data_IF_187546201416
#
_entry.id   IF_187546201416
#
_cell.length_a   1.000
_cell.length_b   1.000
_cell.length_c   1.000
_cell.angle_alpha   90.00
_cell.angle_beta   90.00
_cell.angle_gamma   90.00
#
_symmetry.space_group_name_H-M   'P 1'
#
loop_
_entity.id
_entity.type
_entity.pdbx_description
1 polymer ?
#
# COMPACT_ATOMS: atom_id res chain seq x y z
N UNK A 1 -13.32 5.30 -8.33
CA UNK A 1 -12.66 6.34 -8.72
C UNK A 1 -13.53 7.52 -10.05
N UNK A 2 -13.98 6.99 -11.16
CA UNK A 2 -14.79 7.63 -12.09
C UNK A 2 -16.18 8.38 -11.34
N UNK A 3 -16.32 8.11 -10.27
CA UNK A 3 -17.02 9.39 -9.68
C UNK A 3 -16.91 10.21 -8.64
N UNK A 4 -16.30 10.76 -8.73
CA UNK A 4 -15.19 11.54 -8.03
C UNK A 4 -15.06 13.04 -8.83
N UNK A 5 -15.66 14.07 -8.56
CA UNK A 5 -16.12 15.47 -9.64
C UNK A 5 -14.87 15.92 -10.02
N UNK A 6 -13.57 15.50 -9.39
CA UNK A 6 -12.35 16.22 -10.37
C UNK A 6 -11.70 15.55 -10.56
N UNK A 7 -12.13 14.26 -10.64
CA UNK A 7 -11.63 13.19 -11.89
C UNK A 7 -11.86 13.35 -13.20
N UNK A 8 -10.89 13.41 -14.41
CA UNK A 8 -11.67 13.65 -15.56
C UNK A 8 -10.78 12.79 -16.20
N UNK A 9 -9.94 11.40 -16.17
CA UNK A 9 -9.63 10.41 -16.51
C UNK A 9 -9.31 9.06 -15.84
N UNK A 10 -10.07 7.86 -15.72
CA UNK A 10 -9.36 6.70 -15.15
C UNK A 10 -8.42 5.93 -16.04
N UNK A 11 -6.94 5.92 -15.64
CA UNK A 11 -6.42 4.97 -16.47
C UNK A 11 -6.56 3.45 -15.83
N UNK A 12 -6.74 2.41 -16.74
CA UNK A 12 -6.87 1.20 -16.17
C UNK A 12 -5.64 0.43 -16.61
N UNK A 13 -4.64 -0.51 -16.26
CA UNK A 13 -4.00 -1.33 -17.09
C UNK A 13 -4.55 -2.51 -17.27
N UNK A 14 -4.60 -2.73 -18.90
CA UNK A 14 -5.22 -3.42 -19.83
C UNK A 14 -4.22 -4.29 -20.36
N UNK A 15 -4.07 -5.67 -20.47
CA UNK A 15 -3.28 -6.04 -21.28
C UNK A 15 -4.16 -7.25 -22.05
N UNK A 16 -5.30 -7.60 -22.05
CA UNK A 16 -5.63 -8.09 -23.20
C UNK A 16 -7.19 -7.68 -23.40
N UNK A 17 -8.01 -7.88 -24.62
CA UNK A 17 -8.85 -7.53 -24.98
C UNK A 17 -10.06 -7.75 -24.23
N UNK A 18 -10.30 -8.54 -23.83
CA UNK A 18 -11.29 -9.33 -22.45
C UNK A 18 -11.29 -8.06 -21.78
N UNK A 19 -10.15 -7.15 -20.97
CA UNK A 19 -10.44 -6.37 -20.13
C UNK A 19 -10.85 -5.22 -20.69
N UNK A 20 -10.31 -4.75 -22.11
CA UNK A 20 -10.35 -3.63 -22.28
C UNK A 20 -12.37 -3.75 -22.92
N UNK A 21 -12.89 -4.79 -23.45
CA UNK A 21 -14.24 -5.17 -23.28
C UNK A 21 -15.11 -5.30 -21.85
N UNK A 22 -14.14 -5.34 -20.74
CA UNK A 22 -15.03 -5.02 -19.36
C UNK A 22 -15.20 -3.70 -19.14
N UNK A 23 -13.58 -3.04 -19.28
CA UNK A 23 -14.13 -1.71 -18.89
C UNK A 23 -14.28 -0.67 -19.89
N UNK A 24 -14.68 -0.74 -20.72
CA UNK A 24 -15.55 -0.39 -21.59
C UNK A 24 -16.95 -0.76 -20.96
N UNK A 25 -17.22 -1.81 -21.16
CA UNK A 25 -18.83 -1.80 -20.83
C UNK A 25 -19.34 -1.56 -19.71
N UNK A 26 -18.38 -1.29 -18.35
CA UNK A 26 -18.51 0.13 -17.11
C UNK A 26 -18.92 1.20 -17.68
N UNK A 27 -18.09 2.05 -18.54
CA UNK A 27 -17.97 3.55 -19.02
C UNK A 27 -19.09 3.86 -20.31
N UNK A 28 -19.84 3.18 -21.02
CA UNK A 28 -20.60 3.15 -21.75
C UNK A 28 -21.88 3.50 -21.77
N UNK A 29 -22.85 3.21 -20.51
CA UNK A 29 -23.43 4.16 -19.39
C UNK A 29 -23.06 3.48 -17.71
N UNK A 30 -22.40 4.77 -17.85
CA UNK A 30 -21.55 5.11 -16.88
C UNK A 30 -22.67 6.09 -15.53
N UNK A 31 -22.85 5.30 -14.97
CA UNK A 31 -23.48 5.74 -13.44
C UNK A 31 -22.45 6.52 -12.02
N UNK A 32 -22.78 7.45 -11.84
CA UNK A 32 -22.10 7.85 -10.54
C UNK A 32 -22.98 7.05 -9.41
N UNK A 33 -21.62 6.83 -8.63
CA UNK A 33 -21.86 6.46 -6.91
C UNK A 33 -23.34 7.03 -6.41
N UNK A 34 -24.16 6.89 -5.32
CA UNK A 34 -24.65 7.28 -4.96
C UNK A 34 -24.76 7.94 -3.59
N UNK A 35 -25.46 8.39 -2.80
CA UNK A 35 -24.86 8.81 -1.57
C UNK A 35 -24.66 7.62 -0.42
N UNK A 36 -25.59 6.38 -0.54
CA UNK A 36 -25.70 5.34 0.26
C UNK A 36 -24.39 4.79 -0.31
N UNK A 37 -23.68 4.71 -1.24
CA UNK A 37 -22.21 3.80 -2.37
C UNK A 37 -20.68 4.77 -1.44
N UNK A 38 -21.48 5.74 -1.46
CA UNK A 38 -20.00 6.54 -0.93
C UNK A 38 -19.92 6.20 0.49
N UNK A 39 -21.32 6.58 1.01
CA UNK A 39 -20.82 6.10 2.58
C UNK A 39 -20.91 4.88 3.13
N UNK A 40 -20.86 3.73 2.01
CA UNK A 40 -20.40 2.20 2.53
C UNK A 40 -19.08 2.37 1.89
N UNK A 41 -18.41 3.07 1.09
CA UNK A 41 -17.45 3.19 0.77
C UNK A 41 -16.63 3.99 2.30
N UNK A 42 -17.21 5.13 2.62
CA UNK A 42 -16.39 5.88 3.54
C UNK A 42 -16.20 4.95 5.20
N UNK A 43 -16.82 4.49 5.04
CA UNK A 43 -17.20 2.98 6.49
C UNK A 43 -16.11 2.22 6.15
N UNK A 44 -15.98 1.90 4.88
CA UNK A 44 -14.88 1.02 4.77
C UNK A 44 -13.26 1.38 4.95
N UNK A 45 -13.34 2.55 4.57
CA UNK A 45 -12.15 3.23 4.55
C UNK A 45 -12.06 3.36 5.93
N UNK A 46 -12.58 3.97 6.66
CA UNK A 46 -12.61 4.06 8.43
C UNK A 46 -12.28 2.98 9.02
N UNK A 47 -12.82 1.94 8.67
CA UNK A 47 -12.29 0.49 9.01
C UNK A 47 -11.14 0.37 9.09
N UNK A 48 -10.37 0.45 7.45
CA UNK A 48 -9.47 0.33 7.22
C UNK A 48 -8.09 1.59 7.84
N UNK A 49 -8.57 2.39 8.15
CA UNK A 49 -7.31 3.50 9.17
C UNK A 49 -7.40 3.17 10.82
N UNK A 50 -8.69 2.51 10.70
CA UNK A 50 -8.42 2.14 12.47
C UNK A 50 -8.23 0.51 12.06
N UNK A 51 -7.10 -0.47 11.61
CA UNK A 51 -6.24 -0.98 11.67
C UNK A 51 -4.66 -0.32 12.43
N UNK A 52 -4.46 -0.76 13.59
CA UNK A 52 -3.22 -1.32 13.84
C UNK A 52 -2.44 -1.27 12.73
N UNK A 53 -1.99 -0.86 11.51
CA UNK A 53 -0.95 -1.14 10.70
C UNK A 53 0.26 -0.28 10.10
N UNK A 54 1.09 -0.63 9.50
CA UNK A 54 2.26 0.22 9.17
C UNK A 54 1.68 0.50 7.45
N UNK A 55 1.22 2.00 6.99
CA UNK A 55 0.90 2.49 5.90
C UNK A 55 2.37 2.41 5.08
N UNK A 56 2.54 0.84 4.24
CA UNK A 56 3.71 0.85 3.60
C UNK A 56 2.73 0.73 2.28
N UNK A 57 3.28 1.17 0.82
CA UNK A 57 2.99 0.86 -0.22
C UNK A 57 3.72 0.01 -0.95
N UNK A 58 4.64 -0.54 -0.39
CA UNK A 58 5.71 -1.07 -0.78
C UNK A 58 6.93 -0.69 -2.14
N UNK A 59 6.37 0.72 -2.36
CA UNK A 59 7.10 1.90 -3.44
C UNK A 59 8.95 2.11 -3.65
N UNK A 60 9.30 1.19 -2.88
CA UNK A 60 10.69 0.96 -2.23
C UNK A 60 11.49 2.56 -2.29
N UNK A 61 11.24 3.25 -2.79
CA UNK A 61 11.53 4.71 -2.57
C UNK A 61 12.65 4.94 -1.21
N UNK A 62 12.03 4.17 -0.05
CA UNK A 62 13.39 4.53 1.15
C UNK A 62 14.39 3.56 1.18
N UNK A 63 14.20 2.39 0.33
CA UNK A 63 15.39 1.34 0.22
C UNK A 63 16.86 2.10 -0.24
N UNK A 64 17.21 2.80 -1.58
CA UNK A 64 17.91 3.44 -2.07
C UNK A 64 18.90 4.27 -1.30
N UNK A 65 18.04 5.02 -0.27
CA UNK A 65 18.42 5.96 0.54
C UNK A 65 19.31 5.47 1.85
N UNK A 66 18.74 4.50 1.75
CA UNK A 66 19.11 3.57 3.10
C UNK A 66 21.00 3.55 3.25
N UNK A 67 21.88 4.14 4.11
CA UNK A 67 23.20 3.61 3.88
C UNK A 67 23.26 2.20 4.58
N UNK A 68 22.54 1.52 5.11
CA UNK A 68 22.64 0.55 5.44
C UNK A 68 22.04 -0.80 4.69
N UNK A 69 21.55 -0.11 3.71
CA UNK A 69 20.67 -0.63 2.60
C UNK A 69 19.39 -1.81 3.26
N UNK A 70 18.97 -1.42 4.16
CA UNK A 70 17.85 -2.51 5.12
C UNK A 70 16.58 -2.62 3.66
N UNK A 71 16.54 -3.84 3.79
CA UNK A 71 15.11 -3.78 3.06
C UNK A 71 13.75 -3.55 3.88
N UNK A 72 13.61 -2.16 3.53
CA UNK A 72 12.55 -1.29 5.05
C UNK A 72 11.10 -1.53 4.48
N UNK A 73 10.60 -1.83 3.06
CA UNK A 73 9.09 -2.08 3.26
C UNK A 73 8.81 -3.71 3.13
N UNK A 74 9.63 -4.77 3.18
CA UNK A 74 9.86 -6.09 3.22
C UNK A 74 9.58 -5.96 5.10
N UNK A 75 10.85 -5.19 5.54
CA UNK A 75 10.45 -5.42 7.35
C UNK A 75 9.35 -4.67 7.65
N UNK A 76 8.59 -4.22 7.04
CA UNK A 76 7.14 -3.64 7.05
C UNK A 76 5.89 -4.29 6.93
N UNK A 77 6.27 -4.99 5.68
CA UNK A 77 5.20 -6.13 5.24
C UNK A 77 5.37 -7.36 6.42
N UNK A 78 6.27 -7.89 6.98
CA UNK A 78 6.48 -8.78 8.16
C UNK A 78 5.93 -8.20 9.34
N UNK A 79 6.27 -6.89 9.64
CA UNK A 79 5.39 -6.17 10.41
C UNK A 79 3.78 -6.05 11.21
N UNK A 80 3.45 -5.79 9.65
CA UNK A 80 2.21 -5.51 9.00
C UNK A 80 1.15 -7.16 9.38
N UNK A 81 2.17 -8.11 9.27
CA UNK A 81 1.20 -9.69 9.66
C UNK A 81 1.24 -9.87 10.78
N UNK A 82 2.20 -9.95 11.91
CA UNK A 82 2.02 -9.32 13.29
C UNK A 82 0.62 -8.75 13.61
N UNK A 83 0.69 -7.36 13.32
CA UNK A 83 0.20 -6.39 13.38
C UNK A 83 -1.80 -6.48 13.41
N UNK A 84 -1.93 -7.11 11.80
CA UNK A 84 -3.52 -7.19 11.32
C UNK A 84 -3.60 -8.76 11.51
N UNK A 85 -2.99 -9.67 12.15
CA UNK A 85 -3.53 -11.43 11.91
C UNK A 85 -2.85 -11.83 13.31
N UNK A 86 -2.27 -10.73 14.50
CA UNK A 86 -1.87 -11.66 14.97
C UNK A 86 -1.39 -12.76 15.19
N UNK A 87 -0.35 -13.06 14.27
CA UNK A 87 0.43 -14.12 14.16
C UNK A 87 1.96 -13.82 14.03
N UNK A 88 2.31 -13.78 15.41
CA UNK A 88 4.08 -13.85 15.50
C UNK A 88 4.64 -14.84 14.71
N UNK A 89 4.42 -16.15 14.65
CA UNK A 89 5.23 -17.14 14.08
C UNK A 89 5.66 -16.96 12.33
N UNK A 90 4.57 -16.56 11.85
CA UNK A 90 4.20 -16.08 10.01
C UNK A 90 4.96 -14.76 9.85
N UNK A 91 5.34 -14.06 10.95
CA UNK A 91 5.79 -12.62 10.84
C UNK A 91 7.15 -12.88 10.80
N UNK A 92 7.81 -13.58 11.85
CA UNK A 92 8.24 -13.66 12.12
C UNK A 92 9.76 -15.19 11.27
N UNK A 93 9.10 -15.82 10.57
CA UNK A 93 9.16 -16.29 9.25
C UNK A 93 9.76 -15.71 8.22
N UNK A 94 8.61 -14.62 8.08
CA UNK A 94 8.64 -13.81 6.71
C UNK A 94 9.68 -12.59 7.09
N UNK A 95 9.71 -12.26 8.12
CA UNK A 95 11.09 -11.45 8.74
C UNK A 95 12.27 -12.24 8.64
N UNK A 96 12.77 -13.19 8.55
CA UNK A 96 13.48 -13.98 8.31
C UNK A 96 14.39 -14.33 6.64
N UNK A 97 13.11 -14.81 6.11
CA UNK A 97 13.05 -14.82 4.79
C UNK A 97 13.44 -13.59 4.38
N UNK A 98 12.99 -12.47 4.60
CA UNK A 98 13.43 -11.08 3.63
C UNK A 98 14.55 -10.70 4.20
N UNK A 99 14.81 -10.83 5.45
CA UNK A 99 16.33 -10.02 5.52
C UNK A 99 17.63 -11.46 5.32
N UNK A 100 17.62 -12.66 4.81
CA UNK A 100 18.04 -13.24 4.49
C UNK A 100 19.76 -12.78 3.24
N UNK A 101 20.69 -12.98 4.00
CA UNK A 101 21.39 -12.49 3.22
C UNK A 101 21.52 -10.18 3.50
N UNK A 102 20.37 -9.62 4.01
CA UNK A 102 20.43 -8.58 3.53
C UNK A 102 21.13 -8.16 5.22
N UNK A 103 20.80 -6.45 5.46
CA UNK A 103 21.24 -5.91 6.66
C UNK A 103 19.20 -6.38 7.43
N UNK A 104 19.51 -5.96 8.79
CA UNK A 104 18.23 -6.36 9.67
C UNK A 104 18.23 -5.02 9.92
N UNK A 105 17.00 -4.49 10.63
CA UNK A 105 16.43 -3.77 11.11
C UNK A 105 17.02 -3.25 12.28
N UNK A 106 17.36 -4.16 13.14
CA UNK A 106 18.50 -4.00 14.67
C UNK A 106 20.15 -3.46 13.70
N UNK A 107 19.92 -3.31 12.38
CA UNK A 107 21.64 -2.96 11.97
C UNK A 107 20.98 -0.97 11.56
N UNK A 108 20.05 -0.59 12.06
CA UNK A 108 19.40 1.26 11.67
C UNK A 108 20.16 1.89 12.62
N UNK A 109 20.95 2.71 11.91
CA UNK A 109 21.77 3.49 12.50
C UNK A 109 21.12 4.94 12.94
N UNK A 110 19.88 4.92 12.99
CA UNK A 110 18.81 5.96 12.86
C UNK A 110 19.11 7.60 11.99
N UNK A 111 19.84 7.36 10.94
CA UNK A 111 19.83 8.41 10.13
C UNK A 111 18.75 9.56 9.93
N UNK A 112 17.38 8.64 9.83
CA UNK A 112 16.34 9.63 9.08
C UNK A 112 16.30 9.62 8.01
N UNK A 113 16.58 9.09 7.15
CA UNK A 113 16.87 9.29 5.40
C UNK A 113 15.46 8.51 4.93
N UNK A 114 15.26 7.24 5.85
CA UNK A 114 14.14 6.73 4.91
C UNK A 114 12.50 7.85 5.37
N UNK A 115 12.77 8.10 6.04
CA UNK A 115 11.45 8.64 6.97
C UNK A 115 11.37 10.19 5.81
N UNK A 116 12.11 11.24 4.92
CA UNK A 116 12.05 12.19 4.58
C UNK A 116 11.03 11.44 3.14
N UNK A 117 11.41 10.27 2.45
CA UNK A 117 11.03 8.98 1.17
C UNK A 117 9.61 8.71 1.81
N UNK A 118 9.26 8.36 3.07
CA UNK A 118 7.96 8.05 3.32
C UNK A 118 6.83 8.94 3.62
N UNK A 119 7.51 10.68 3.90
CA UNK A 119 6.45 11.52 4.43
C UNK A 119 6.06 12.16 2.71
N UNK A 120 7.01 11.80 1.65
CA UNK A 120 6.69 12.62 0.25
C UNK A 120 5.76 11.89 -0.13
N UNK A 121 4.66 10.52 0.58
CA UNK A 121 3.98 9.94 -0.14
C UNK A 121 2.82 9.41 0.32
N UNK A 122 2.94 10.12 1.51
CA UNK A 122 1.61 10.22 2.09
C UNK A 122 0.95 11.38 2.43
N UNK A 123 -0.02 11.57 2.03
CA UNK A 123 -1.09 13.15 2.19
C UNK A 123 -1.14 13.39 3.43
N UNK A 124 -0.45 14.81 3.61
CA UNK A 124 -0.51 15.60 5.15
C UNK A 124 -2.01 15.62 5.65
#
# INVERSE_FOLDING_TARGET
VASLDDVMRVLSGMSTIDQLNDNVSYMDDFQPLNSDEINTIKKAQDIMRALDSIACTACHYCTPGCPQQIPIPEIFEAMNRKLLFHDDEAALKRYHQKTNGKSKAKDCIACGQCKFAFRSILPS
#
